data_IF_160305255531
#
_entry.id   IF_160305255531
#
_cell.length_a   1.000
_cell.length_b   1.000
_cell.length_c   1.000
_cell.angle_alpha   90.00
_cell.angle_beta   90.00
_cell.angle_gamma   90.00
#
_symmetry.space_group_name_H-M   'P 1'
#
loop_
_entity.id
_entity.type
_entity.pdbx_description
1 polymer ?
#
# COMPACT_ATOMS: atom_id res chain seq x y z
N UNK A 1 52.39 4.45 -25.41
CA UNK A 1 52.11 4.99 -24.01
C UNK A 1 51.00 3.96 -22.87
N UNK A 2 51.29 3.39 -21.91
CA UNK A 2 50.27 2.86 -21.15
C UNK A 2 49.74 3.86 -20.61
N UNK A 3 48.38 3.89 -20.60
CA UNK A 3 47.70 4.43 -19.82
C UNK A 3 47.27 3.73 -18.33
N UNK A 4 48.39 4.04 -17.33
CA UNK A 4 47.88 3.42 -15.77
C UNK A 4 46.70 4.22 -15.64
N UNK A 5 45.96 3.58 -15.37
CA UNK A 5 44.63 3.82 -14.44
C UNK A 5 44.97 4.01 -13.26
N UNK A 6 44.32 5.09 -12.48
CA UNK A 6 44.75 5.28 -11.43
C UNK A 6 43.82 4.63 -10.28
N UNK A 7 44.09 4.39 -9.52
CA UNK A 7 44.05 3.08 -8.32
C UNK A 7 43.02 3.79 -7.93
N UNK A 8 42.70 4.74 -7.53
CA UNK A 8 41.68 5.67 -7.15
C UNK A 8 40.11 5.98 -8.24
N UNK A 9 40.42 5.29 -8.75
CA UNK A 9 39.60 5.18 -10.49
C UNK A 9 38.60 4.26 -10.17
N UNK A 10 39.16 3.23 -9.98
CA UNK A 10 38.23 2.10 -9.21
C UNK A 10 37.73 2.09 -8.17
N UNK A 11 38.45 2.78 -7.06
CA UNK A 11 37.54 2.66 -6.04
C UNK A 11 36.64 4.14 -5.48
N UNK A 12 36.87 5.05 -6.23
CA UNK A 12 35.53 6.16 -6.18
C UNK A 12 34.22 5.52 -7.17
N UNK A 13 34.48 4.88 -8.33
CA UNK A 13 33.59 3.67 -8.88
C UNK A 13 32.49 2.98 -7.91
N UNK A 14 33.39 2.37 -6.84
CA UNK A 14 32.60 1.04 -6.32
C UNK A 14 31.65 2.12 -5.10
N UNK A 15 32.52 3.32 -4.66
CA UNK A 15 31.37 4.09 -3.73
C UNK A 15 30.13 4.48 -4.25
N UNK A 16 30.36 4.89 -5.92
CA UNK A 16 29.00 5.53 -6.79
C UNK A 16 28.05 4.22 -6.81
N UNK A 17 28.57 3.06 -6.85
CA UNK A 17 27.65 1.82 -7.23
C UNK A 17 27.24 1.56 -5.96
N UNK A 18 27.89 1.43 -4.48
CA UNK A 18 27.09 1.78 -3.10
C UNK A 18 26.41 2.66 -2.94
N UNK A 19 26.61 3.94 -3.42
CA UNK A 19 25.93 4.49 -3.30
C UNK A 19 24.29 4.66 -4.23
N UNK A 20 24.39 4.41 -5.18
CA UNK A 20 22.94 3.86 -6.11
C UNK A 20 22.16 3.02 -5.62
N UNK A 21 23.25 1.49 -5.44
CA UNK A 21 22.41 0.80 -4.53
C UNK A 21 21.52 0.95 -3.16
N UNK A 22 22.22 1.78 -2.26
CA UNK A 22 21.78 2.56 -1.33
C UNK A 22 20.14 3.54 -1.45
N UNK A 23 20.51 4.47 -2.13
CA UNK A 23 19.27 5.34 -2.59
C UNK A 23 18.68 4.06 -3.55
N UNK A 24 18.38 2.86 -4.18
CA UNK A 24 17.69 2.46 -5.01
C UNK A 24 16.88 1.77 -3.97
N UNK A 25 17.65 1.30 -2.50
CA UNK A 25 16.26 0.32 -2.11
C UNK A 25 15.85 1.47 -0.92
N UNK A 26 16.64 2.80 -0.72
CA UNK A 26 15.36 3.72 0.00
C UNK A 26 14.60 3.82 -0.74
N UNK A 27 14.24 4.02 -1.28
CA UNK A 27 13.32 4.47 -3.04
C UNK A 27 12.65 3.16 -2.89
N UNK A 28 13.20 2.14 -2.79
CA UNK A 28 12.10 0.77 -2.80
C UNK A 28 11.10 0.83 -1.70
N UNK A 29 11.81 1.09 -0.76
CA UNK A 29 11.15 0.96 0.83
C UNK A 29 10.33 2.19 0.86
N UNK A 30 10.49 3.38 0.57
CA UNK A 30 9.15 4.33 0.15
C UNK A 30 8.48 3.64 -0.35
N UNK A 31 8.46 3.44 -1.74
CA UNK A 31 7.20 2.85 -2.58
C UNK A 31 6.87 1.82 -2.20
N UNK A 32 7.12 0.96 -1.40
CA UNK A 32 6.08 -0.05 -0.87
C UNK A 32 5.82 0.33 0.82
N UNK A 33 6.05 1.34 1.55
CA UNK A 33 5.52 1.68 2.41
C UNK A 33 4.16 2.90 2.00
N UNK A 34 4.35 3.57 0.82
CA UNK A 34 3.37 4.39 -0.19
C UNK A 34 1.97 3.42 -0.47
N UNK A 35 2.52 2.28 -0.65
CA UNK A 35 1.79 1.45 -1.17
C UNK A 35 0.86 0.50 -0.51
N UNK A 36 1.32 0.61 0.97
CA UNK A 36 0.43 -0.14 2.21
C UNK A 36 -0.53 1.39 3.01
N UNK A 37 -0.29 2.48 2.38
CA UNK A 37 -1.19 3.30 2.54
C UNK A 37 -2.47 3.27 1.70
N UNK A 38 -2.42 2.71 0.73
CA UNK A 38 -3.99 2.08 0.28
C UNK A 38 -4.62 0.84 1.22
N UNK A 39 -5.49 1.62 1.59
CA UNK A 39 -6.95 0.64 2.21
C UNK A 39 -6.40 -0.28 3.34
N UNK A 40 -6.37 0.58 4.76
CA UNK A 40 -6.81 -0.17 5.86
C UNK A 40 -7.92 -0.38 6.11
N UNK A 41 -9.18 -0.14 5.39
CA UNK A 41 -10.39 -0.21 5.72
C UNK A 41 -11.25 -0.73 4.74
N UNK A 42 -10.52 -1.56 4.20
CA UNK A 42 -10.98 -2.92 2.65
C UNK A 42 -10.53 -4.05 3.75
N UNK A 43 -11.67 -5.11 3.88
CA UNK A 43 -11.18 -6.64 4.32
C UNK A 43 -11.96 -7.44 3.41
N UNK A 44 -11.10 -8.41 3.09
CA UNK A 44 -11.83 -9.79 2.57
C UNK A 44 -12.65 -10.26 3.52
N UNK A 45 -13.64 -11.02 3.45
CA UNK A 45 -14.99 -11.48 4.24
C UNK A 45 -15.51 -12.48 3.16
N UNK A 46 -15.15 -13.77 3.41
CA UNK A 46 -15.62 -15.03 2.46
C UNK A 46 -16.12 -14.98 0.89
N UNK A 47 -14.63 -13.97 0.14
CA UNK A 47 -14.55 -14.22 -1.21
C UNK A 47 -15.29 -12.33 -1.44
N UNK A 48 -15.64 -11.50 -0.73
CA UNK A 48 -16.54 -10.10 -0.93
C UNK A 48 -15.61 -9.22 -0.04
N UNK A 49 -14.99 -8.21 -1.23
CA UNK A 49 -14.40 -7.35 -0.24
C UNK A 49 -15.57 -6.11 0.29
N UNK A 50 -15.08 -5.65 1.54
CA UNK A 50 -15.63 -4.86 2.73
C UNK A 50 -15.18 -3.76 3.05
N UNK A 51 -15.57 -2.82 2.32
CA UNK A 51 -15.14 -1.16 3.04
C UNK A 51 -15.73 -1.06 4.26
N UNK A 52 -15.11 -0.65 5.72
CA UNK A 52 -15.61 -0.28 6.54
C UNK A 52 -15.27 1.33 6.61
N UNK A 53 -16.49 2.10 6.72
CA UNK A 53 -16.30 3.86 6.94
C UNK A 53 -15.81 4.17 8.64
N UNK A 54 -14.96 4.76 8.25
CA UNK A 54 -13.96 4.43 9.22
C UNK A 54 -15.08 5.87 10.50
N UNK A 55 -16.01 6.75 9.85
CA UNK A 55 -16.80 7.86 10.19
C UNK A 55 -17.75 7.41 11.09
N UNK A 56 -18.27 6.38 10.45
CA UNK A 56 -19.36 5.91 11.11
C UNK A 56 -19.87 4.55 11.05
N UNK A 57 -18.80 4.01 10.87
CA UNK A 57 -18.50 2.65 11.03
C UNK A 57 -19.85 1.46 10.02
N UNK A 58 -20.08 2.34 9.16
CA UNK A 58 -20.78 1.43 8.22
C UNK A 58 -20.13 0.48 7.52
N UNK A 59 -20.79 -0.67 6.87
CA UNK A 59 -20.00 -1.49 6.47
C UNK A 59 -20.73 -1.64 4.92
N UNK A 60 -19.53 -1.57 3.49
CA UNK A 60 -19.91 -1.89 2.04
C UNK A 60 -19.81 -2.47 1.56
N UNK A 61 -19.77 -3.30 0.50
CA UNK A 61 -19.23 -3.59 -0.53
C UNK A 61 -18.95 -3.45 -1.88
N UNK A 62 -17.70 -4.46 -2.27
CA UNK A 62 -17.85 -4.04 -3.33
C UNK A 62 -18.76 -4.55 -4.49
N UNK A 63 -19.61 -4.25 -5.40
CA UNK A 63 -20.52 -4.52 -6.15
C UNK A 63 -19.72 -4.33 -7.83
N UNK A 64 -20.16 -4.70 -8.75
CA UNK A 64 -19.56 -4.64 -9.45
C UNK A 64 -20.64 -2.97 -10.51
N UNK A 65 -21.81 -2.68 -9.99
CA UNK A 65 -22.47 -1.16 -10.16
C UNK A 65 -21.76 -0.26 -8.91
N UNK A 66 -20.80 -0.45 -8.17
CA UNK A 66 -20.42 0.52 -6.63
C UNK A 66 -20.43 0.09 -5.56
N UNK A 67 -19.97 1.02 -4.61
CA UNK A 67 -20.29 0.84 -3.01
C UNK A 67 -21.46 0.29 -2.80
N UNK A 68 -21.74 -0.80 -2.29
CA UNK A 68 -23.23 -1.15 -2.18
C UNK A 68 -23.12 -1.78 -0.31
N UNK A 69 -24.11 -0.63 0.76
CA UNK A 69 -24.25 -1.25 2.02
C UNK A 69 -24.66 -2.27 1.97
N UNK A 70 -23.73 -2.53 3.21
CA UNK A 70 -24.08 -4.10 3.16
C UNK A 70 -25.26 -4.31 4.75
N UNK A 71 -26.45 -4.88 3.85
CA UNK A 71 -27.48 -5.19 4.64
C UNK A 71 -27.98 -6.64 5.41
N UNK A 72 -28.53 -6.50 6.77
CA UNK A 72 -28.91 -7.15 7.89
C UNK A 72 -29.98 -7.82 7.45
N UNK A 73 -30.19 -9.04 7.88
CA UNK A 73 -31.60 -9.83 7.87
C UNK A 73 -33.05 -8.98 7.85
N UNK A 74 -32.93 -8.00 8.12
CA UNK A 74 -34.11 -6.95 8.50
C UNK A 74 -33.94 -5.85 7.32
N UNK A 75 -33.31 -6.19 6.39
CA UNK A 75 -33.49 -5.30 5.54
C UNK A 75 -32.77 -3.87 5.23
N UNK A 76 -31.83 -3.69 6.66
CA UNK A 76 -31.64 -2.67 7.14
C UNK A 76 -29.67 -2.44 7.37
N UNK A 77 -29.22 -1.11 6.34
CA UNK A 77 -28.10 -1.32 6.65
C UNK A 77 -27.15 -1.15 8.02
N UNK A 78 -25.89 -1.93 7.77
CA UNK A 78 -25.30 -2.30 9.08
C UNK A 78 -25.20 -0.99 10.23
N UNK A 79 -25.11 -0.10 9.64
CA UNK A 79 -24.85 1.09 10.62
C UNK A 79 -26.28 1.85 11.40
N UNK A 80 -27.40 1.59 10.77
CA UNK A 80 -28.05 1.72 11.73
C UNK A 80 -28.65 0.58 12.62
N UNK A 81 -27.86 -0.83 12.59
CA UNK A 81 -28.31 -1.89 13.83
C UNK A 81 -27.22 -1.80 14.92
N UNK A 82 -26.04 -0.72 15.04
CA UNK A 82 -25.19 -0.84 15.77
C UNK A 82 -25.46 -0.08 16.44
N UNK A 83 -25.33 0.34 18.14
CA UNK A 83 -25.28 1.26 19.03
C UNK A 83 -24.21 2.02 18.46
N UNK A 84 -24.26 3.03 18.28
CA UNK A 84 -23.43 4.68 18.42
C UNK A 84 -22.25 4.93 19.52
#
# INVERSE_FOLDING_TARGET
MIRTSSPRDGFDLWFLFIGIAIAAAVLLTILQALSQAADPAWSNQGGVRVWTDPATGCRYTQAETGMQPLVGPDGRPDCLRRPQ
#
